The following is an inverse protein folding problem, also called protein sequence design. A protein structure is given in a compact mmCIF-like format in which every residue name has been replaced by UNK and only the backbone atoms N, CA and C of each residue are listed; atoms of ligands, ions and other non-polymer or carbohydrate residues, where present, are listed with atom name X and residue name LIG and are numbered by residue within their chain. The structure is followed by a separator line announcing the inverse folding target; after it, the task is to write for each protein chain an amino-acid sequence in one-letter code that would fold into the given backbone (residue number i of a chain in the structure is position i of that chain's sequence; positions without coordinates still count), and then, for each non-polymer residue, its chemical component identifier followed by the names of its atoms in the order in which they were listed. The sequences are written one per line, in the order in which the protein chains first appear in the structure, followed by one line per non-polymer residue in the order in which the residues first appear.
data_IF_396776166844
#
_entry.id   IF_396776166844
#
_cell.length_a   1.000
_cell.length_b   1.000
_cell.length_c   1.000
_cell.angle_alpha   90.00
_cell.angle_beta   90.00
_cell.angle_gamma   90.00
#
_symmetry.space_group_name_H-M   'P 1'
#
loop_
_entity.id
_entity.type
_entity.pdbx_description
1 polymer ?
#
# COMPACT_ATOMS: atom_id res chain seq x y z
N UNK A 1 28.43 13.22 1.87
CA UNK A 1 27.45 12.63 0.67
C UNK A 1 26.80 13.60 0.20
N UNK A 2 25.54 14.52 0.86
CA UNK A 2 24.81 14.70 0.08
C UNK A 2 24.76 15.74 -1.11
N UNK A 3 26.03 15.98 -1.45
CA UNK A 3 26.06 17.14 -2.32
C UNK A 3 27.12 16.60 -3.92
N UNK A 4 27.05 14.82 -3.97
CA UNK A 4 27.81 14.04 -4.98
C UNK A 4 26.80 14.41 -6.72
N UNK A 5 27.78 15.18 -7.57
CA UNK A 5 27.20 14.93 -8.81
C UNK A 5 26.26 13.92 -9.44
N UNK A 6 26.28 12.62 -8.91
CA UNK A 6 25.29 11.67 -9.10
C UNK A 6 23.77 11.64 -8.61
N UNK A 7 23.90 12.17 -7.18
CA UNK A 7 22.90 12.70 -7.05
C UNK A 7 22.23 13.67 -7.51
N UNK A 8 22.59 14.95 -8.28
CA UNK A 8 21.72 15.74 -8.76
C UNK A 8 21.17 15.67 -9.92
N UNK A 9 21.36 14.44 -10.65
CA UNK A 9 20.95 14.12 -11.63
C UNK A 9 19.19 13.72 -11.21
N UNK A 10 19.83 12.71 -10.08
CA UNK A 10 18.33 12.10 -9.50
C UNK A 10 17.52 13.19 -8.81
N UNK A 11 17.88 14.34 -8.03
CA UNK A 11 17.41 15.59 -8.00
C UNK A 11 16.39 15.97 -8.95
N UNK A 12 16.85 15.88 -10.15
CA UNK A 12 16.24 16.53 -11.79
C UNK A 12 15.12 15.91 -12.07
N UNK A 13 14.97 14.67 -12.21
CA UNK A 13 14.18 13.77 -12.35
C UNK A 13 13.08 13.57 -11.02
N UNK A 14 12.20 14.19 -11.61
CA UNK A 14 11.68 14.26 -10.06
C UNK A 14 9.90 14.07 -10.57
N UNK A 15 9.16 12.86 -10.09
CA UNK A 15 8.09 12.45 -10.30
C UNK A 15 7.13 13.55 -10.18
N UNK A 16 6.25 14.22 -11.05
CA UNK A 16 5.12 15.13 -10.54
C UNK A 16 3.94 14.94 -10.25
N UNK A 17 4.02 15.26 -8.82
CA UNK A 17 3.47 15.57 -7.48
C UNK A 17 1.39 15.04 -8.07
N UNK A 18 1.29 15.66 -9.44
CA UNK A 18 0.24 14.99 -10.61
C UNK A 18 -0.16 13.70 -10.37
N UNK A 19 1.39 12.74 -10.64
CA UNK A 19 1.28 11.33 -10.65
C UNK A 19 1.12 10.81 -9.49
N UNK A 20 1.81 11.04 -8.37
CA UNK A 20 1.38 10.62 -6.82
C UNK A 20 -0.17 11.02 -6.24
N UNK A 21 -0.45 12.24 -6.68
CA UNK A 21 -1.87 12.28 -6.14
C UNK A 21 -3.11 11.35 -6.86
N UNK A 22 -3.05 11.38 -8.77
CA UNK A 22 -3.51 10.66 -9.10
C UNK A 22 -3.67 8.83 -8.68
N UNK A 23 -2.13 8.42 -8.50
CA UNK A 23 -2.03 7.12 -7.52
C UNK A 23 -2.84 7.01 -6.47
N UNK A 24 -2.49 8.57 -5.23
CA UNK A 24 -3.27 7.95 -4.31
C UNK A 24 -4.97 8.38 -4.33
N UNK A 25 -5.51 8.81 -5.81
CA UNK A 25 -6.42 8.98 -5.95
C UNK A 25 -7.45 7.90 -6.31
N UNK A 26 -6.02 6.66 -7.41
CA UNK A 26 -6.55 5.66 -7.77
C UNK A 26 -7.02 4.16 -6.48
N UNK A 27 -6.03 4.17 -5.57
CA UNK A 27 -6.06 3.48 -4.03
C UNK A 27 -7.21 3.68 -3.93
N UNK A 28 -7.39 4.90 -3.69
CA UNK A 28 -8.65 5.48 -2.61
C UNK A 28 -10.15 5.60 -3.22
N UNK A 29 -10.00 5.34 -4.52
CA UNK A 29 -11.25 5.50 -5.36
C UNK A 29 -11.54 3.58 -5.80
N UNK A 30 -10.21 2.60 -5.43
CA UNK A 30 -10.50 1.27 -5.18
C UNK A 30 -11.10 0.78 -4.09
N UNK A 31 -10.35 1.71 -3.20
CA UNK A 31 -10.69 1.46 -1.62
C UNK A 31 -12.31 1.37 -1.60
N UNK A 32 -12.91 2.62 -2.10
CA UNK A 32 -14.38 3.22 -2.22
C UNK A 32 -14.99 2.25 -2.88
N UNK A 33 -14.84 1.70 -4.22
CA UNK A 33 -15.75 0.59 -4.80
C UNK A 33 -15.67 -0.64 -4.26
N UNK A 34 -14.68 -0.86 -3.28
CA UNK A 34 -14.90 -2.31 -2.16
C UNK A 34 -15.54 -2.30 -0.97
N UNK A 35 -15.52 -1.32 -0.69
CA UNK A 35 -16.21 -0.24 0.30
C UNK A 35 -17.90 -0.13 0.40
N UNK A 36 -18.42 0.45 -0.47
CA UNK A 36 -19.33 0.35 -0.84
C UNK A 36 -20.44 -0.84 -1.07
N UNK A 37 -19.22 -1.93 -1.27
CA UNK A 37 -20.19 -3.26 -0.72
C UNK A 37 -20.27 -3.79 0.11
N UNK A 38 -19.79 -2.86 0.94
CA UNK A 38 -19.92 -3.26 2.71
C UNK A 38 -21.18 -2.92 2.98
N UNK A 39 -21.77 -1.54 2.50
CA UNK A 39 -23.05 -0.93 2.90
C UNK A 39 -23.80 -1.08 2.91
N UNK A 40 -24.05 -1.66 1.31
CA UNK A 40 -25.34 -2.88 0.65
C UNK A 40 -25.18 -3.98 1.79
N UNK A 41 -24.12 -4.70 1.77
CA UNK A 41 -24.02 -5.73 2.92
C UNK A 41 -24.62 -6.18 4.23
N UNK A 42 -24.30 -5.18 5.12
CA UNK A 42 -24.64 -4.19 6.47
C UNK A 42 -25.90 -4.03 6.32
N UNK A 43 -26.51 -3.87 5.29
CA UNK A 43 -28.25 -3.39 5.60
C UNK A 43 -29.02 -4.50 6.11
N UNK A 44 -28.47 -5.77 5.32
CA UNK A 44 -28.83 -7.12 5.15
C UNK A 44 -28.62 -7.52 6.91
N UNK A 45 -28.51 -6.94 8.37
CA UNK A 45 -27.92 -7.82 9.26
C UNK A 45 -29.00 -7.83 10.05
N UNK A 46 -29.98 -7.09 10.39
CA UNK A 46 -31.40 -7.16 11.07
C UNK A 46 -31.92 -8.08 12.07
N UNK A 47 -31.86 -9.36 11.10
CA UNK A 47 -32.21 -10.86 11.97
C UNK A 47 -31.72 -11.77 10.80
N UNK A 48 -30.67 -12.50 11.15
CA UNK A 48 -30.48 -14.18 10.47
C UNK A 48 -29.69 -15.19 11.33
N UNK A 49 -30.32 -16.39 11.19
CA UNK A 49 -29.68 -17.75 11.51
C UNK A 49 -28.96 -18.61 11.34
N UNK A 50 -27.54 -18.78 11.84
CA UNK A 50 -26.18 -18.93 11.15
C UNK A 50 -26.51 -20.50 10.39
N UNK A 51 -27.38 -20.95 10.01
CA UNK A 51 -26.96 -22.39 9.35
C UNK A 51 -27.48 -22.64 7.73
N UNK A 52 -26.66 -21.84 6.84
CA UNK A 52 -27.35 -21.88 5.41
C UNK A 52 -25.76 -21.57 4.83
N UNK A 53 -26.21 -22.15 3.54
CA UNK A 53 -24.52 -21.66 2.33
C UNK A 53 -24.77 -20.24 2.34
N UNK A 54 -25.80 -19.25 2.43
CA UNK A 54 -25.47 -17.74 2.23
C UNK A 54 -24.92 -17.15 3.09
N UNK A 55 -25.20 -17.66 4.11
CA UNK A 55 -24.32 -17.48 5.54
C UNK A 55 -22.41 -17.74 5.13
N UNK A 56 -22.07 -18.57 5.16
CA UNK A 56 -20.50 -18.82 4.81
C UNK A 56 -19.94 -17.75 3.33
N UNK A 57 -21.16 -17.66 2.20
CA UNK A 57 -21.00 -16.68 1.40
C UNK A 57 -20.57 -15.29 2.01
N UNK A 58 -21.61 -15.08 2.88
CA UNK A 58 -21.82 -13.58 3.28
C UNK A 58 -20.26 -13.10 4.74
N UNK A 59 -20.25 -14.53 5.23
CA UNK A 59 -18.81 -14.07 6.30
C UNK A 59 -17.41 -14.22 5.32
N UNK A 60 -17.38 -14.98 4.40
CA UNK A 60 -16.21 -15.19 3.79
C UNK A 60 -16.01 -13.72 2.65
N UNK A 61 -17.30 -12.89 2.61
CA UNK A 61 -17.51 -11.34 1.85
C UNK A 61 -16.92 -10.72 2.92
N UNK A 62 -17.59 -10.84 4.24
CA UNK A 62 -17.59 -9.58 5.22
C UNK A 62 -15.48 -9.38 5.53
N UNK A 63 -15.17 -10.83 5.59
CA UNK A 63 -13.82 -11.25 6.41
C UNK A 63 -12.75 -10.52 4.56
N UNK A 64 -13.20 -10.86 3.80
CA UNK A 64 -12.17 -10.41 2.10
C UNK A 64 -12.73 -8.74 2.76
N UNK A 65 -13.46 -8.28 2.67
CA UNK A 65 -13.83 -6.77 2.54
C UNK A 65 -12.63 -6.02 4.02
N UNK A 66 -12.77 -6.53 4.68
CA UNK A 66 -12.24 -6.16 6.51
C UNK A 66 -10.86 -6.40 5.95
N UNK A 67 -10.04 -7.47 5.53
CA UNK A 67 -8.69 -7.88 4.82
C UNK A 67 -8.48 -6.74 3.71
N UNK A 68 -9.28 -6.38 2.79
CA UNK A 68 -8.71 -5.22 1.80
C UNK A 68 -8.85 -3.71 2.16
N UNK A 69 -10.06 -3.46 3.36
CA UNK A 69 -10.05 -1.85 4.03
C UNK A 69 -8.65 -1.69 5.05
N UNK A 70 -8.32 -3.13 5.44
CA UNK A 70 -7.07 -2.99 6.02
C UNK A 70 -5.74 -2.87 5.30
N UNK A 71 -5.50 -3.72 4.52
CA UNK A 71 -4.92 -3.70 3.43
C UNK A 71 -4.37 -2.00 2.59
N UNK A 72 -5.65 -1.07 2.27
CA UNK A 72 -5.42 -0.61 1.62
C UNK A 72 -5.37 0.81 2.73
N UNK A 73 -5.93 0.81 4.08
CA UNK A 73 -5.88 1.97 5.30
C UNK A 73 -4.10 1.68 4.69
N UNK A 74 -3.74 0.79 5.54
CA UNK A 74 -2.17 0.61 5.96
C UNK A 74 -1.33 1.59 4.58
N UNK A 75 -1.77 1.24 3.56
CA UNK A 75 -1.38 2.03 2.36
C UNK A 75 -1.19 3.37 1.88
N UNK A 76 -2.75 3.72 1.99
CA UNK A 76 -2.85 5.44 2.11
C UNK A 76 -2.48 5.93 3.15
N UNK A 77 -2.43 5.67 4.48
CA UNK A 77 -1.74 6.43 5.47
C UNK A 77 -0.76 6.69 5.43
N UNK A 78 0.66 5.47 4.68
CA UNK A 78 2.07 5.27 5.05
C UNK A 78 2.34 6.22 4.00
N UNK A 79 1.32 6.41 2.55
CA UNK A 79 2.01 7.05 1.13
C UNK A 79 1.28 8.72 1.96
N UNK A 80 0.93 9.37 2.19
CA UNK A 80 0.53 10.34 2.92
C UNK A 80 1.37 10.63 3.81
N UNK A 81 1.57 10.10 4.84
CA UNK A 81 3.04 10.05 5.50
C UNK A 81 4.23 10.61 4.45
N UNK A 82 4.64 9.42 3.84
CA UNK A 82 5.39 10.31 2.86
C UNK A 82 6.03 11.37 2.01
N UNK A 83 4.31 11.72 2.16
CA UNK A 83 4.50 12.75 0.98
C UNK A 83 4.17 14.01 1.86
N UNK A 84 3.56 13.73 3.55
CA UNK A 84 3.06 14.93 3.82
C UNK A 84 1.93 15.12 3.41
N UNK A 85 0.76 14.53 2.89
CA UNK A 85 -0.65 14.92 2.91
C UNK A 85 -1.57 14.55 3.89
N UNK A 86 -1.91 15.27 3.98
CA UNK A 86 -2.69 15.52 5.52
C UNK A 86 -4.41 14.81 4.83
N UNK A 87 -4.58 14.08 5.55
CA UNK A 87 -5.88 13.34 5.42
C UNK A 87 -7.37 13.98 4.99
N UNK A 88 -7.57 15.38 5.63
CA UNK A 88 -8.89 16.63 5.02
C UNK A 88 -7.66 17.42 4.22
N UNK A 89 -7.07 16.90 3.77
CA UNK A 89 -6.43 17.73 2.15
C UNK A 89 -7.67 18.75 1.41
N UNK A 90 -7.74 19.79 1.36
CA UNK A 90 -8.92 20.37 0.72
C UNK A 90 -8.74 20.54 -0.76
N UNK A 91 -8.97 20.38 -1.36
CA UNK A 91 -9.45 20.64 -2.78
C UNK A 91 -8.34 22.05 -3.30
N UNK A 92 -8.32 23.22 -2.61
CA UNK A 92 -7.07 23.86 -2.90
C UNK A 92 -5.87 23.31 -2.58
N UNK A 93 -5.46 22.31 -1.76
CA UNK A 93 -4.29 21.61 -0.86
C UNK A 93 -4.17 20.70 -2.15
N UNK A 94 -4.74 19.83 -2.85
CA UNK A 94 -4.88 18.84 -3.60
C UNK A 94 -4.29 19.75 -5.08
N UNK A 95 -4.56 20.75 -5.36
CA UNK A 95 -4.13 21.46 -6.67
C UNK A 95 -2.48 22.22 -6.37
N UNK A 96 -2.26 21.94 -5.21
CA UNK A 96 -1.02 22.67 -4.84
C UNK A 96 -0.14 21.36 -5.01
N UNK A 97 -0.45 20.12 -4.22
CA UNK A 97 0.18 19.17 -4.54
C UNK A 97 0.36 18.40 -6.17
N UNK A 98 -0.27 18.80 -6.84
CA UNK A 98 -0.06 18.45 -8.40
C UNK A 98 0.96 19.53 -8.95
N UNK A 99 1.26 20.49 -8.22
CA UNK A 99 2.12 21.36 -8.63
C UNK A 99 3.64 21.16 -8.32
N UNK A 100 3.59 20.19 -6.88
CA UNK A 100 4.73 19.80 -6.53
C UNK A 100 5.49 18.66 -7.22
N UNK A 101 6.85 18.67 -7.04
CA UNK A 101 7.72 17.39 -7.63
C UNK A 101 8.18 16.98 -5.99
N UNK A 102 7.97 15.63 -6.47
CA UNK A 102 8.50 14.65 -5.37
C UNK A 102 9.56 13.73 -5.70
N UNK A 103 10.55 13.63 -4.14
CA UNK A 103 11.58 12.28 -5.22
C UNK A 103 11.73 11.47 -5.15
N UNK A 104 12.74 10.73 -5.55
CA UNK A 104 12.41 9.32 -6.32
C UNK A 104 12.54 8.13 -5.05
N UNK A 105 13.48 8.56 -3.82
CA UNK A 105 13.70 7.88 -2.84
C UNK A 105 12.28 7.85 -2.08
N UNK A 106 11.15 8.67 -1.98
CA UNK A 106 9.63 8.21 -1.53
C UNK A 106 9.06 7.56 -2.13
N UNK A 107 8.97 7.56 -3.38
CA UNK A 107 8.43 5.71 -4.02
C UNK A 107 9.35 4.90 -3.82
N UNK A 108 10.64 4.55 -3.48
CA UNK A 108 11.43 3.46 -2.98
C UNK A 108 11.03 3.20 -2.00
N UNK A 109 11.13 4.10 -1.01
CA UNK A 109 9.89 3.65 0.63
C UNK A 109 8.59 3.13 0.35
N UNK A 110 8.06 3.54 -0.61
CA UNK A 110 6.86 2.85 -0.51
C UNK A 110 6.60 1.48 -1.30
N UNK A 111 7.33 1.24 -2.49
CA UNK A 111 7.51 0.24 -3.29
C UNK A 111 8.34 -1.35 -1.91
N UNK A 112 9.28 -0.74 -0.98
CA UNK A 112 9.50 -1.59 -0.10
C UNK A 112 8.59 -1.83 0.76
N UNK A 113 7.98 -0.47 1.28
CA UNK A 113 7.07 -0.70 2.36
C UNK A 113 5.83 -2.05 1.80
N UNK A 114 5.40 -1.84 0.30
CA UNK A 114 4.47 -2.73 0.00
C UNK A 114 4.98 -4.49 -0.57
N UNK A 115 6.59 -4.37 -0.79
CA UNK A 115 7.42 -5.51 -0.08
C UNK A 115 7.33 -6.46 0.61
N UNK A 116 7.48 -5.60 1.94
CA UNK A 116 7.62 -6.08 3.63
C UNK A 116 6.38 -6.66 3.87
N UNK A 117 5.41 -5.80 3.30
CA UNK A 117 3.74 -6.02 3.70
C UNK A 117 3.57 -7.22 2.84
N UNK A 118 3.72 -7.59 1.58
CA UNK A 118 3.35 -8.93 0.76
C UNK A 118 4.23 -10.10 1.49
N UNK A 119 5.63 -9.99 2.23
CA UNK A 119 6.23 -10.66 2.52
C UNK A 119 5.83 -11.54 3.53
N UNK A 120 5.38 -10.18 4.55
CA UNK A 120 4.54 -10.62 6.10
C UNK A 120 3.38 -11.32 6.06
N UNK A 121 2.51 -11.00 4.91
CA UNK A 121 0.98 -11.97 5.09
C UNK A 121 1.61 -13.15 4.15
N UNK A 122 2.31 -13.35 3.20
CA UNK A 122 3.23 -14.52 2.56
C UNK A 122 3.57 -15.29 3.86
N UNK A 123 4.17 -14.73 4.71
CA UNK A 123 5.03 -15.70 5.50
C UNK A 123 4.32 -16.02 7.12
N UNK A 124 2.80 -15.53 7.17
CA UNK A 124 1.96 -15.34 7.80
C UNK A 124 0.75 -17.45 7.55
N UNK A 125 0.59 -16.91 6.30
CA UNK A 125 -0.31 -17.65 5.54
C UNK A 125 0.89 -19.36 5.52
N UNK A 126 1.99 -18.95 5.29
CA UNK A 126 3.16 -20.46 5.47
C UNK A 126 2.77 -21.42 6.61
N UNK A 127 2.86 -19.96 7.78
CA UNK A 127 3.40 -20.56 9.23
C UNK A 127 1.82 -21.09 9.76
N UNK A 128 0.71 -20.73 9.41
CA UNK A 128 -0.50 -20.92 9.35
C UNK A 128 -1.25 -22.24 9.05
N UNK A 129 -1.02 -22.51 7.39
CA UNK A 129 -0.96 -24.00 6.59
C UNK A 129 -0.04 -24.88 7.44
N UNK A 130 0.93 -24.59 7.88
CA UNK A 130 1.83 -25.57 8.68
C UNK A 130 1.35 -26.32 10.24
N UNK A 131 0.39 -25.81 10.47
CA UNK A 131 0.49 -26.03 12.16
C UNK A 131 -1.20 -27.01 12.08
N UNK A 132 -1.18 -28.33 12.81
CA UNK A 132 -1.96 -29.15 12.66
C UNK A 132 -3.81 -28.53 12.68
N UNK A 133 -4.27 -29.05 11.58
CA UNK A 133 -5.66 -28.75 11.46
C UNK A 133 -6.33 -28.52 12.95
N UNK A 134 -6.52 -27.53 13.75
CA UNK A 134 -7.47 -26.69 14.32
C UNK A 134 -8.69 -25.88 13.33
N UNK A 135 -9.30 -26.49 13.29
CA UNK A 135 -10.66 -25.81 12.22
C UNK A 135 -10.88 -24.26 12.48
N UNK A 136 -9.80 -23.71 13.23
CA UNK A 136 -9.75 -22.09 13.41
C UNK A 136 -8.92 -21.18 12.18
N UNK A 137 -8.00 -21.52 11.58
CA UNK A 137 -7.05 -21.17 10.78
C UNK A 137 -7.42 -20.48 9.16
N UNK A 138 -8.35 -21.26 8.91
CA UNK A 138 -8.67 -20.98 7.26
C UNK A 138 -9.07 -19.32 7.34
N UNK A 139 -9.68 -18.73 7.79
CA UNK A 139 -10.50 -17.78 7.87
C UNK A 139 -9.07 -16.62 8.20
N UNK A 140 -8.05 -16.77 8.99
CA UNK A 140 -6.77 -16.33 9.06
C UNK A 140 -5.75 -16.07 7.56
N UNK A 141 -6.23 -17.70 7.70
CA UNK A 141 -5.31 -18.06 6.04
C UNK A 141 -6.01 -16.94 4.59
N UNK A 142 -7.62 -16.96 5.12
CA UNK A 142 -8.18 -16.21 3.52
C UNK A 142 -7.81 -14.65 3.75
N UNK A 143 -7.83 -14.08 5.46
CA UNK A 143 -7.46 -12.86 5.40
C UNK A 143 -6.26 -11.99 5.18
N UNK A 144 -5.26 -12.80 5.18
CA UNK A 144 -4.06 -12.39 5.15
C UNK A 144 -3.45 -12.70 3.30
N UNK A 145 -4.32 -13.32 2.55
CA UNK A 145 -4.51 -13.97 1.31
C UNK A 145 -5.04 -13.24 0.60
N UNK A 146 -6.19 -12.05 0.92
CA UNK A 146 -6.85 -11.10 0.34
C UNK A 146 -6.10 -10.38 0.44
N UNK A 147 -5.13 -9.78 1.10
CA UNK A 147 -4.19 -8.47 1.90
C UNK A 147 -3.22 -8.62 0.50
N UNK A 148 -2.29 -9.88 0.33
CA UNK A 148 -1.64 -10.35 -0.42
C UNK A 148 -2.14 -9.80 -2.02
N UNK A 149 -3.15 -10.08 -2.23
CA UNK A 149 -4.24 -9.63 -3.82
C UNK A 149 -3.96 -8.53 -3.83
N UNK A 150 -3.94 -7.04 -2.81
CA UNK A 150 -3.98 -5.88 -2.97
C UNK A 150 -2.96 -5.20 -2.65
N UNK A 151 -1.91 -6.27 -2.05
CA UNK A 151 -0.41 -5.27 -2.04
C UNK A 151 0.51 -5.65 -3.25
N UNK A 152 -0.16 -6.57 -3.81
CA UNK A 152 0.38 -7.13 -4.96
C UNK A 152 0.08 -6.26 -6.46
N UNK A 153 -1.24 -6.01 -6.53
CA UNK A 153 -1.76 -4.88 -7.47
C UNK A 153 -1.14 -3.41 -7.26
N UNK A 154 -1.60 -3.16 -6.37
CA UNK A 154 -0.38 -1.98 -5.88
C UNK A 154 0.73 -1.56 -6.46
N UNK A 155 1.32 -2.81 -5.89
CA UNK A 155 2.93 -2.44 -6.25
C UNK A 155 2.82 -2.54 -7.52
N UNK A 156 2.52 -3.70 -8.38
CA UNK A 156 2.25 -3.34 -9.78
C UNK A 156 2.31 -2.44 -10.22
N UNK A 157 1.27 -1.82 -10.04
CA UNK A 157 0.45 -0.34 -10.59
C UNK A 157 2.10 0.67 -9.69
N UNK A 158 2.19 0.97 -8.85
CA UNK A 158 3.51 1.76 -8.26
C UNK A 158 4.44 1.73 -9.59
N UNK A 159 4.82 0.55 -9.33
CA UNK A 159 6.62 -0.57 -9.72
C UNK A 159 6.40 -0.39 -11.50
N UNK A 160 5.66 -0.51 -12.18
CA UNK A 160 5.30 -0.40 -13.66
C UNK A 160 5.21 1.02 -13.96
N UNK A 161 4.96 1.98 -13.45
CA UNK A 161 4.83 3.75 -13.38
C UNK A 161 6.00 4.27 -13.11
N UNK A 162 6.64 3.39 -12.27
CA UNK A 162 8.00 4.09 -11.72
C UNK A 162 9.15 3.40 -12.81
N UNK A 163 9.14 2.39 -13.25
CA UNK A 163 9.82 1.87 -14.14
C UNK A 163 9.90 2.24 -15.74
N UNK A 164 8.57 2.78 -15.76
CA UNK A 164 8.32 3.87 -17.03
C UNK A 164 9.66 5.15 -17.08
N UNK A 165 9.09 5.26 -15.77
CA UNK A 165 9.80 6.82 -15.84
C UNK A 165 11.62 7.07 -15.52
N UNK A 166 11.72 5.18 -14.65
CA UNK A 166 13.35 5.82 -14.66
C UNK A 166 13.47 4.67 -14.81
N UNK A 167 15.69 4.65 -15.79
CA UNK A 167 15.63 3.46 -15.79
C UNK A 167 16.43 2.24 -15.09
N UNK A 168 16.33 1.07 -15.58
CA UNK A 168 17.40 0.06 -13.92
C UNK A 168 18.04 0.50 -13.08
N UNK A 169 19.19 1.17 -13.77
CA UNK A 169 20.32 2.22 -13.51
C UNK A 169 20.02 3.15 -12.51
N UNK A 170 19.28 4.16 -12.82
CA UNK A 170 18.21 4.62 -11.78
C UNK A 170 17.75 4.36 -10.69
N UNK A 171 17.26 3.49 -10.89
CA UNK A 171 16.29 2.54 -9.54
C UNK A 171 17.28 2.37 -8.41
N UNK A 172 18.52 1.91 -9.25
CA UNK A 172 19.39 1.03 -8.46
C UNK A 172 20.00 2.09 -7.42
N UNK A 173 20.50 3.29 -7.57
CA UNK A 173 21.19 4.50 -7.20
C UNK A 173 20.24 5.23 -6.48
N UNK A 174 18.97 5.16 -6.69
CA UNK A 174 17.90 5.49 -5.67
C UNK A 174 17.42 4.83 -4.34
N UNK A 175 17.40 3.55 -5.10
CA UNK A 175 17.58 2.12 -3.84
C UNK A 175 19.18 2.22 -3.26
N UNK A 176 20.14 2.34 -3.15
CA UNK A 176 21.24 2.85 -2.26
C UNK A 176 21.12 4.35 -1.81
N UNK A 177 20.66 5.02 -2.39
CA UNK A 177 20.31 6.80 -2.12
C UNK A 177 19.48 6.73 -0.58
N UNK A 178 18.10 5.85 -0.83
CA UNK A 178 17.55 5.59 0.08
C UNK A 178 18.06 4.71 1.48
N UNK A 179 18.84 3.83 1.18
CA UNK A 179 19.50 3.47 2.19
C UNK A 179 20.51 4.21 3.47
N UNK A 180 21.19 4.90 2.18
CA UNK A 180 22.11 5.64 3.05
C UNK A 180 21.34 6.79 3.75
N UNK A 181 20.33 7.43 3.84
CA UNK A 181 19.44 8.55 4.47
C UNK A 181 18.94 7.68 5.62
N UNK A 182 18.92 6.13 5.82
CA UNK A 182 18.07 5.48 6.96
C UNK A 182 19.24 5.46 7.36
N UNK A 183 20.81 4.64 7.04
CA UNK A 183 21.96 4.72 7.88
C UNK A 183 22.76 5.80 8.48
N UNK A 184 22.54 7.17 7.73
CA UNK A 184 23.08 8.12 8.83
C UNK A 184 21.79 8.80 9.32
N UNK A 185 20.52 8.51 9.32
CA UNK A 185 19.40 9.16 10.45
C UNK A 185 19.95 7.72 11.87
N UNK A 186 20.27 7.18 11.55
CA UNK A 186 20.67 6.10 12.86
C UNK A 186 22.36 6.46 13.33
N UNK A 187 23.03 7.11 12.31
CA UNK A 187 24.34 7.27 12.97
C UNK A 187 24.57 8.84 13.67
N UNK A 188 22.95 9.80 13.70
CA UNK A 188 22.72 10.71 14.08
C UNK A 188 22.20 10.64 15.50
N UNK A 189 21.42 9.41 16.04
CA UNK A 189 21.14 9.08 17.31
C UNK A 189 21.65 8.22 18.32
N UNK A 190 23.22 8.39 18.03
CA UNK A 190 24.14 7.92 19.00
C UNK A 190 24.53 9.12 19.46
#
# INVERSE_FOLDING_TARGET
MFNDPKYNELRTRVLKGSAILDFLLFIETRRAAETNLLVEAKWLLEEIDETTKEEQIRKENILRTQALDCAYNKTICFMREIFGISENASESEKKKYQRKSFKGYKIVQIIDFLKFNFLDCKTNIEMFEGMPSVNGYKEIIIFFDEQLECYLTTLKYIDERFSKIYHAKEYSLIKEYASEICDGINELKL
#
